data_IF_517022780771
#
_entry.id   IF_517022780771
#
_cell.length_a   1.000
_cell.length_b   1.000
_cell.length_c   1.000
_cell.angle_alpha   90.00
_cell.angle_beta   90.00
_cell.angle_gamma   90.00
#
_symmetry.space_group_name_H-M   'P 1'
#
loop_
_entity.id
_entity.type
_entity.pdbx_description
1 polymer ?
#
# COMPACT_ATOMS: atom_id res chain seq x y z
N UNK A 1 -20.62 7.26 -56.56
CA UNK A 1 -20.30 8.28 -56.89
C UNK A 1 -18.99 8.75 -55.78
N UNK A 2 -17.50 8.33 -56.42
CA UNK A 2 -16.00 8.19 -55.95
C UNK A 2 -16.02 9.93 -55.97
N UNK A 3 -15.75 10.80 -54.53
CA UNK A 3 -15.34 11.92 -54.44
C UNK A 3 -13.46 11.94 -55.10
N UNK A 4 -13.36 13.01 -55.99
CA UNK A 4 -12.02 12.99 -56.79
C UNK A 4 -11.03 13.37 -55.61
N UNK A 5 -10.49 11.98 -55.68
CA UNK A 5 -8.66 11.76 -54.28
C UNK A 5 -8.26 13.32 -54.54
N UNK A 6 -8.17 14.23 -55.43
CA UNK A 6 -7.75 15.07 -55.97
C UNK A 6 -8.42 16.59 -55.30
N UNK A 7 -9.46 15.90 -54.50
CA UNK A 7 -10.35 17.43 -54.06
C UNK A 7 -10.55 17.43 -52.68
N UNK A 8 -10.34 15.82 -52.12
CA UNK A 8 -9.64 15.86 -50.69
C UNK A 8 -8.25 16.37 -50.08
N UNK A 9 -7.12 16.37 -50.80
CA UNK A 9 -5.92 16.71 -50.67
C UNK A 9 -5.94 18.17 -50.83
N UNK A 10 -6.80 18.82 -51.57
CA UNK A 10 -6.88 20.34 -51.62
C UNK A 10 -7.13 20.86 -50.03
N UNK A 11 -8.67 20.28 -50.00
CA UNK A 11 -9.42 20.57 -48.58
C UNK A 11 -8.23 20.31 -47.18
N UNK A 12 -7.57 18.70 -47.39
CA UNK A 12 -7.10 18.66 -46.22
C UNK A 12 -5.91 19.80 -46.05
N UNK A 13 -4.98 20.31 -47.02
CA UNK A 13 -4.48 21.68 -46.83
C UNK A 13 -4.88 22.52 -46.43
N UNK A 14 -6.29 22.70 -46.99
CA UNK A 14 -7.07 24.22 -46.43
C UNK A 14 -6.97 24.06 -44.92
N UNK A 15 -7.80 23.00 -44.56
CA UNK A 15 -7.60 22.61 -42.85
C UNK A 15 -6.67 22.99 -42.45
N UNK A 16 -5.38 22.14 -42.65
CA UNK A 16 -4.30 22.29 -42.12
C UNK A 16 -3.59 23.93 -42.10
N UNK A 17 -3.65 24.47 -42.99
CA UNK A 17 -2.87 25.93 -43.09
C UNK A 17 -3.85 26.78 -42.11
N UNK A 18 -5.19 26.71 -41.79
CA UNK A 18 -6.53 27.55 -40.95
C UNK A 18 -5.50 27.76 -39.64
N UNK A 19 -5.89 28.67 -39.08
CA UNK A 19 -5.66 28.86 -37.89
C UNK A 19 -6.27 28.00 -36.68
N UNK A 20 -7.35 27.22 -37.03
CA UNK A 20 -8.05 25.87 -36.20
C UNK A 20 -7.27 25.02 -36.65
N UNK A 21 -6.83 24.52 -37.88
CA UNK A 21 -6.02 23.14 -38.27
C UNK A 21 -4.65 22.96 -37.44
N UNK A 22 -3.89 24.54 -37.33
CA UNK A 22 -3.02 24.41 -36.53
C UNK A 22 -2.93 24.56 -35.77
N UNK A 23 -3.55 25.11 -34.43
CA UNK A 23 -3.71 24.96 -33.19
C UNK A 23 -4.39 23.27 -33.09
N UNK A 24 -4.83 22.59 -33.97
CA UNK A 24 -5.27 21.26 -33.64
C UNK A 24 -4.33 20.54 -33.84
N UNK A 25 -2.96 20.70 -34.66
CA UNK A 25 -2.04 19.82 -34.79
C UNK A 25 -1.62 20.19 -33.88
N UNK A 26 -0.90 21.34 -33.56
CA UNK A 26 0.36 21.87 -32.18
C UNK A 26 -0.46 21.38 -30.85
N UNK A 27 -1.42 21.28 -30.79
CA UNK A 27 -2.22 21.06 -29.54
C UNK A 27 -2.18 19.22 -29.15
N UNK A 28 -2.45 18.60 -30.53
CA UNK A 28 -2.39 17.01 -30.75
C UNK A 28 -0.72 16.66 -30.47
N UNK A 29 0.19 17.62 -30.60
CA UNK A 29 1.56 17.43 -30.50
C UNK A 29 2.29 17.04 -29.47
N UNK A 30 1.58 18.61 -28.22
CA UNK A 30 1.55 18.46 -26.73
C UNK A 30 0.94 17.74 -26.45
N UNK A 31 -0.47 17.16 -26.85
CA UNK A 31 -0.94 16.33 -26.08
C UNK A 31 -0.44 14.75 -26.17
N UNK A 32 0.01 14.30 -27.50
CA UNK A 32 1.16 13.25 -27.58
C UNK A 32 2.26 13.10 -26.87
N UNK A 33 2.85 14.19 -26.37
CA UNK A 33 4.27 14.54 -25.91
C UNK A 33 3.67 14.10 -23.92
N UNK A 34 2.33 14.45 -23.77
CA UNK A 34 2.00 14.39 -22.38
C UNK A 34 1.95 13.23 -21.91
N UNK A 35 0.85 12.70 -23.28
CA UNK A 35 0.47 11.23 -22.95
C UNK A 35 1.90 10.28 -22.81
N UNK A 36 2.66 10.58 -23.81
CA UNK A 36 3.72 9.71 -23.88
C UNK A 36 5.02 9.93 -22.36
N UNK A 37 4.86 10.92 -22.29
CA UNK A 37 5.39 11.31 -20.36
C UNK A 37 4.59 10.67 -19.81
N UNK A 38 2.98 10.45 -19.33
CA UNK A 38 2.16 9.85 -18.58
C UNK A 38 2.24 8.24 -18.65
N UNK A 39 2.40 7.62 -19.79
CA UNK A 39 3.20 6.23 -20.21
C UNK A 39 4.37 6.06 -19.81
N UNK A 40 5.57 6.53 -19.52
CA UNK A 40 6.27 5.94 -19.39
C UNK A 40 6.30 6.53 -17.59
N UNK A 41 5.52 7.23 -16.51
CA UNK A 41 6.30 8.11 -15.36
C UNK A 41 5.34 7.15 -14.59
N UNK A 42 3.39 6.70 -14.94
CA UNK A 42 2.59 6.25 -14.49
C UNK A 42 2.37 4.63 -14.47
N UNK A 43 3.16 3.81 -15.53
CA UNK A 43 2.75 2.79 -15.90
C UNK A 43 2.65 1.85 -14.71
N UNK A 44 3.43 2.10 -13.52
CA UNK A 44 2.88 0.91 -12.09
C UNK A 44 1.85 1.36 -11.22
N UNK A 45 0.99 2.72 -11.53
CA UNK A 45 -0.25 2.75 -11.17
C UNK A 45 -1.12 2.23 -11.59
N UNK A 46 -1.29 1.32 -10.74
CA UNK A 46 -2.40 -0.26 -10.91
C UNK A 46 -4.14 0.89 -11.16
N UNK A 47 -4.50 1.85 -11.10
CA UNK A 47 -5.79 2.85 -11.56
C UNK A 47 -4.95 3.67 -12.41
N UNK A 48 -4.07 3.77 -12.91
CA UNK A 48 -3.98 4.54 -14.68
C UNK A 48 -3.95 3.67 -15.94
N UNK A 49 -4.64 4.45 -16.73
CA UNK A 49 -4.81 4.15 -17.85
C UNK A 49 -3.77 3.58 -18.61
N UNK A 50 -2.37 3.65 -18.04
CA UNK A 50 -1.07 3.59 -18.12
C UNK A 50 -0.10 2.33 -17.90
N UNK A 51 -1.11 2.19 -17.08
CA UNK A 51 -0.88 0.68 -15.99
C UNK A 51 -0.24 -0.38 -16.97
N UNK A 52 1.07 -1.20 -17.01
CA UNK A 52 1.02 -2.27 -17.44
C UNK A 52 1.66 -3.41 -17.07
N UNK A 53 1.31 -4.44 -17.30
CA UNK A 53 0.99 -5.49 -16.10
C UNK A 53 2.60 -6.30 -16.22
N UNK A 54 3.24 -6.22 -17.10
CA UNK A 54 4.17 -7.28 -17.86
C UNK A 54 5.60 -6.89 -17.16
N UNK A 55 5.93 -6.14 -16.56
CA UNK A 55 7.15 -5.51 -15.48
C UNK A 55 6.78 -5.20 -14.35
N UNK A 56 5.39 -4.67 -13.84
CA UNK A 56 5.06 -4.26 -12.56
C UNK A 56 5.35 -4.72 -11.33
N UNK A 57 5.78 -5.90 -11.27
CA UNK A 57 5.75 -6.97 -10.18
C UNK A 57 7.37 -7.30 -10.01
N UNK A 58 8.12 -6.45 -10.94
CA UNK A 58 9.54 -6.53 -10.91
C UNK A 58 10.08 -5.81 -9.55
N UNK A 59 10.78 -7.06 -8.61
CA UNK A 59 11.27 -6.53 -7.14
C UNK A 59 12.80 -5.64 -7.81
N UNK A 60 12.48 -4.42 -7.00
CA UNK A 60 13.59 -3.12 -7.33
C UNK A 60 14.42 -2.94 -5.95
N UNK A 61 12.97 -2.67 -5.11
CA UNK A 61 14.15 -2.12 -3.88
C UNK A 61 13.94 -3.36 -2.64
N UNK A 62 12.69 -3.67 -2.79
CA UNK A 62 12.49 -5.32 -2.10
C UNK A 62 13.57 -6.16 -2.24
N UNK A 63 14.34 -6.16 -3.71
CA UNK A 63 15.58 -6.91 -3.71
C UNK A 63 17.06 -6.34 -3.22
N UNK A 64 16.77 -4.77 -3.16
CA UNK A 64 17.66 -4.33 -2.43
C UNK A 64 17.61 -4.59 -1.07
N UNK A 65 16.59 -4.42 -0.17
CA UNK A 65 16.37 -4.71 1.44
C UNK A 65 16.25 -6.63 1.50
N UNK A 66 16.37 -7.11 0.70
CA UNK A 66 16.48 -8.19 0.77
C UNK A 66 18.25 -8.79 1.13
N UNK A 67 19.00 -8.25 0.34
CA UNK A 67 20.50 -7.93 0.10
C UNK A 67 20.63 -7.20 1.35
N UNK A 68 20.17 -6.41 1.80
CA UNK A 68 20.73 -5.74 3.21
C UNK A 68 20.40 -6.76 4.24
N UNK A 69 19.31 -7.69 4.11
CA UNK A 69 18.74 -8.44 5.13
C UNK A 69 19.79 -9.24 5.32
N UNK A 70 20.19 -10.09 4.26
CA UNK A 70 21.11 -10.71 4.16
C UNK A 70 22.29 -10.77 5.12
N UNK A 71 22.92 -9.57 4.03
CA UNK A 71 24.01 -8.99 4.64
C UNK A 71 23.60 -8.49 6.62
N UNK A 72 23.04 -8.62 7.05
CA UNK A 72 22.81 -8.77 8.55
C UNK A 72 22.97 -9.51 9.30
N UNK A 73 22.18 -10.90 8.69
CA UNK A 73 21.87 -11.76 9.12
C UNK A 73 23.34 -12.85 9.55
N UNK A 74 24.07 -12.44 7.79
CA UNK A 74 25.90 -13.30 7.65
C UNK A 74 26.52 -12.64 8.75
N UNK A 75 26.35 -11.27 9.35
CA UNK A 75 27.13 -10.85 10.50
C UNK A 75 26.55 -11.19 12.19
N UNK A 76 25.32 -11.39 12.18
CA UNK A 76 24.89 -11.78 13.04
C UNK A 76 24.91 -13.75 13.44
N UNK A 77 25.29 -14.54 12.61
CA UNK A 77 25.94 -15.35 12.61
C UNK A 77 27.15 -15.47 13.43
N UNK A 78 28.25 -14.18 13.15
CA UNK A 78 29.42 -14.25 13.92
C UNK A 78 29.28 -14.63 15.87
N UNK A 79 29.73 -15.12 16.33
CA UNK A 79 29.27 -14.99 18.19
C UNK A 79 29.97 -14.11 18.64
N UNK A 80 30.86 -12.79 17.87
CA UNK A 80 31.47 -12.53 18.47
C UNK A 80 31.21 -10.65 18.42
N UNK A 81 30.36 -11.03 17.61
CA UNK A 81 28.98 -9.63 17.28
C UNK A 81 27.96 -9.53 17.83
N UNK A 82 28.00 -8.95 19.37
CA UNK A 82 26.79 -8.77 19.66
C UNK A 82 25.86 -7.45 19.41
N UNK A 83 24.51 -7.85 19.19
CA UNK A 83 23.57 -7.41 19.16
C UNK A 83 22.77 -6.19 19.86
N UNK A 84 22.69 -5.21 20.08
CA UNK A 84 21.80 -5.17 20.68
C UNK A 84 20.62 -5.26 20.90
N UNK A 85 19.36 -5.62 21.74
CA UNK A 85 18.45 -5.89 22.30
C UNK A 85 17.23 -4.64 22.76
N UNK A 86 16.05 -5.01 22.98
CA UNK A 86 15.25 -4.42 23.30
C UNK A 86 15.63 -3.68 25.52
N UNK A 87 14.91 -2.71 24.92
CA UNK A 87 15.05 -2.38 26.87
C UNK A 87 13.77 -2.63 27.64
N UNK A 88 14.03 -1.98 29.12
CA UNK A 88 12.71 -2.55 29.81
C UNK A 88 11.68 -1.49 29.51
N UNK A 89 11.75 -1.21 28.42
CA UNK A 89 10.60 -0.18 28.31
C UNK A 89 10.71 -0.25 26.69
N UNK A 90 9.91 -1.02 26.12
CA UNK A 90 9.85 -0.55 24.13
C UNK A 90 9.19 -0.10 24.29
N UNK A 91 8.96 1.05 22.88
CA UNK A 91 7.65 1.53 22.23
C UNK A 91 6.66 0.89 21.56
N UNK A 92 7.49 0.01 21.14
CA UNK A 92 7.01 -0.96 19.75
C UNK A 92 7.28 -2.50 20.39
N UNK A 93 6.23 -3.71 20.37
CA UNK A 93 6.49 -5.13 20.39
C UNK A 93 5.89 -5.27 18.93
N UNK A 94 7.26 -5.71 17.98
CA UNK A 94 6.83 -6.45 16.83
C UNK A 94 7.15 -8.02 17.03
N UNK A 95 5.43 -8.62 16.46
CA UNK A 95 5.13 -9.79 16.70
C UNK A 95 5.59 -10.49 14.79
N UNK A 96 6.29 -10.87 14.48
CA UNK A 96 6.14 -11.91 13.20
C UNK A 96 5.52 -13.45 13.62
N UNK A 97 4.42 -13.36 12.78
CA UNK A 97 4.08 -15.03 12.80
C UNK A 97 4.27 -15.75 11.65
N UNK A 98 5.22 -16.77 11.84
CA UNK A 98 5.54 -17.35 10.95
C UNK A 98 5.08 -19.21 10.78
N UNK A 99 5.03 -19.72 9.44
CA UNK A 99 4.84 -21.10 9.60
C UNK A 99 5.94 -21.91 8.19
N UNK A 100 6.38 -22.92 8.22
CA UNK A 100 6.84 -23.84 7.49
C UNK A 100 6.49 -23.51 6.30
N UNK A 101 7.20 -22.95 5.12
CA UNK A 101 6.65 -23.14 3.96
C UNK A 101 7.40 -24.13 3.16
N UNK A 102 7.34 -24.84 1.62
CA UNK A 102 7.50 -25.96 1.40
C UNK A 102 9.18 -25.62 0.47
N UNK A 103 9.14 -24.67 -0.62
CA UNK A 103 9.70 -23.84 -1.15
C UNK A 103 10.83 -22.98 -0.64
N UNK A 104 10.55 -21.74 -0.83
CA UNK A 104 10.78 -20.62 0.06
C UNK A 104 10.60 -20.27 1.11
N UNK A 105 11.67 -19.66 2.61
CA UNK A 105 11.38 -19.49 3.58
C UNK A 105 11.98 -17.57 3.14
N UNK A 106 10.84 -16.87 3.45
CA UNK A 106 10.73 -15.50 3.36
C UNK A 106 10.67 -14.43 4.47
N UNK A 107 10.73 -15.51 5.68
CA UNK A 107 10.37 -14.56 7.18
C UNK A 107 12.38 -13.99 7.80
N UNK A 108 13.48 -14.94 7.19
CA UNK A 108 14.72 -14.28 7.49
C UNK A 108 15.38 -12.97 6.96
N UNK A 109 15.00 -12.74 5.38
CA UNK A 109 14.71 -11.77 5.08
C UNK A 109 14.12 -10.53 5.61
N UNK A 110 12.81 -11.05 5.88
CA UNK A 110 11.50 -10.38 6.85
C UNK A 110 12.31 -9.68 8.20
N UNK A 111 13.02 -10.36 9.04
CA UNK A 111 13.21 -10.23 10.49
C UNK A 111 14.68 -9.27 10.02
N UNK A 112 15.29 -9.63 9.08
CA UNK A 112 16.71 -8.80 8.69
C UNK A 112 16.62 -7.85 8.35
N UNK A 113 14.98 -7.60 7.71
CA UNK A 113 15.14 -6.05 7.02
C UNK A 113 14.18 -5.16 8.07
N UNK A 114 13.49 -5.86 8.97
CA UNK A 114 13.21 -5.48 10.19
C UNK A 114 14.05 -4.33 11.04
N UNK A 115 14.96 -5.12 11.39
CA UNK A 115 16.70 -5.01 12.29
C UNK A 115 17.71 -4.42 12.14
N UNK A 116 17.91 -4.42 10.50
CA UNK A 116 19.19 -3.83 9.42
C UNK A 116 18.43 -1.89 9.69
N UNK A 117 19.91 -1.43 9.59
CA UNK A 117 19.50 -0.01 9.62
C UNK A 117 19.14 1.33 11.06
N UNK A 118 18.39 0.14 11.97
CA UNK A 118 18.33 0.47 13.17
C UNK A 118 19.38 1.30 14.09
N UNK A 119 19.52 2.37 14.56
CA UNK A 119 20.18 2.53 15.30
C UNK A 119 20.26 1.73 16.70
N UNK A 120 21.19 1.90 17.70
CA UNK A 120 21.14 1.44 19.01
C UNK A 120 19.93 1.52 19.87
N UNK A 121 19.69 3.23 19.77
CA UNK A 121 18.55 3.76 20.30
C UNK A 121 17.19 3.48 19.97
N UNK A 122 17.46 3.55 18.83
CA UNK A 122 15.73 2.49 18.14
C UNK A 122 15.53 1.23 18.15
N UNK A 123 16.55 0.15 18.01
CA UNK A 123 16.75 -1.07 18.62
C UNK A 123 16.30 -1.25 20.11
N UNK A 124 17.01 -0.14 21.00
CA UNK A 124 16.13 -0.62 22.38
C UNK A 124 14.71 0.28 22.75
N UNK A 125 14.40 0.45 21.62
CA UNK A 125 12.62 0.83 21.50
C UNK A 125 12.11 -0.59 20.70
N UNK A 126 12.91 -1.42 20.35
CA UNK A 126 11.85 -2.32 19.28
C UNK A 126 12.03 -3.87 20.19
N UNK A 127 10.84 -3.96 20.62
CA UNK A 127 10.58 -5.54 21.04
C UNK A 127 10.64 -6.45 20.14
N UNK A 128 11.46 -7.30 19.22
CA UNK A 128 11.09 -7.89 18.22
C UNK A 128 10.78 -9.41 18.53
N UNK A 129 9.93 -10.10 18.61
CA UNK A 129 9.30 -11.21 19.31
C UNK A 129 8.91 -12.11 17.16
N UNK A 130 9.17 -12.99 17.13
CA UNK A 130 9.10 -14.26 16.32
C UNK A 130 8.33 -15.55 16.97
N UNK A 131 6.74 -15.37 16.49
CA UNK A 131 6.60 -16.58 16.83
C UNK A 131 6.14 -17.62 15.42
N UNK A 132 6.82 -18.98 15.88
CA UNK A 132 6.66 -20.03 14.93
C UNK A 132 5.65 -20.99 15.45
N UNK A 133 4.41 -20.56 14.54
CA UNK A 133 3.15 -21.11 14.46
C UNK A 133 3.06 -22.97 14.10
N UNK A 134 3.77 -23.29 13.55
CA UNK A 134 3.73 -24.89 13.68
C UNK A 134 3.45 -25.50 14.81
N UNK A 135 3.05 -26.35 14.93
CA UNK A 135 2.83 -27.86 15.90
C UNK A 135 4.13 -28.58 16.53
N UNK A 136 4.91 -28.29 15.60
CA UNK A 136 5.87 -28.62 16.09
C UNK A 136 7.22 -27.65 15.16
N UNK A 137 7.75 -26.79 15.97
CA UNK A 137 8.55 -25.67 15.31
C UNK A 137 10.36 -25.95 14.85
N UNK A 138 10.27 -27.09 15.30
CA UNK A 138 11.83 -27.48 14.73
C UNK A 138 11.69 -28.23 13.16
N UNK A 139 10.26 -28.25 12.32
CA UNK A 139 10.33 -28.92 11.02
C UNK A 139 10.33 -27.12 10.44
N UNK A 140 10.67 -26.25 10.72
CA UNK A 140 10.85 -24.61 10.31
C UNK A 140 12.01 -24.62 10.47
N UNK A 141 12.56 -24.23 9.18
CA UNK A 141 14.79 -24.35 8.85
C UNK A 141 15.17 -22.97 10.22
N UNK A 142 14.33 -22.23 9.83
CA UNK A 142 14.81 -20.71 11.00
C UNK A 142 14.60 -20.66 12.31
N UNK A 143 13.80 -22.32 12.76
CA UNK A 143 14.04 -22.69 14.29
C UNK A 143 14.86 -23.21 14.67
N UNK A 144 15.27 -22.15 16.18
CA UNK A 144 16.68 -22.39 16.31
C UNK A 144 18.01 -21.70 16.18
N UNK A 145 18.14 -21.13 15.04
CA UNK A 145 19.21 -20.85 14.23
C UNK A 145 20.17 -19.16 15.44
N UNK A 146 21.42 -19.98 15.26
CA UNK A 146 21.93 -19.10 16.40
C UNK A 146 21.85 -17.47 16.20
N UNK A 147 22.16 -17.14 15.11
CA UNK A 147 21.85 -15.81 14.34
C UNK A 147 20.60 -15.64 14.59
N UNK A 148 19.51 -15.75 14.89
CA UNK A 148 17.52 -15.28 15.19
C UNK A 148 18.23 -14.80 16.77
N UNK A 149 18.42 -16.24 17.42
CA UNK A 149 19.13 -16.09 19.11
C UNK A 149 19.56 -14.63 19.55
N UNK A 150 20.61 -15.00 18.66
CA UNK A 150 21.41 -13.46 19.00
C UNK A 150 20.69 -12.00 18.19
N UNK A 151 19.81 -12.01 17.00
CA UNK A 151 19.18 -10.87 16.86
C UNK A 151 17.84 -9.67 17.23
N UNK A 152 17.07 -10.84 17.96
CA UNK A 152 15.55 -11.05 18.64
C UNK A 152 15.51 -11.30 19.81
N UNK A 153 14.48 -10.97 20.36
CA UNK A 153 14.53 -10.07 22.06
C UNK A 153 13.72 -11.82 22.46
N UNK A 154 13.11 -12.53 21.29
CA UNK A 154 12.03 -13.80 21.91
C UNK A 154 11.73 -14.61 20.05
N UNK A 155 12.34 -15.88 20.16
CA UNK A 155 11.71 -16.93 19.25
C UNK A 155 10.81 -17.56 19.85
N UNK A 156 9.32 -17.97 19.55
CA UNK A 156 8.97 -19.07 20.89
C UNK A 156 8.13 -19.72 19.82
N UNK A 157 7.47 -21.00 20.43
CA UNK A 157 5.91 -21.61 19.75
C UNK A 157 5.38 -21.61 20.66
N UNK A 158 4.17 -22.60 20.84
CA UNK A 158 3.36 -22.73 21.61
C UNK A 158 3.50 -22.95 22.93
N UNK A 159 3.17 -22.12 24.26
CA UNK A 159 2.97 -22.72 25.01
C UNK A 159 1.52 -22.94 26.18
N UNK A 160 1.14 -24.04 25.39
CA UNK A 160 -0.42 -23.81 25.48
C UNK A 160 -0.61 -25.75 26.22
N UNK A 161 -1.92 -25.81 26.68
CA UNK A 161 -2.17 -26.95 27.46
C UNK A 161 -2.56 -28.51 26.40
N UNK A 162 -1.95 -29.49 26.92
CA UNK A 162 -2.10 -30.63 25.65
C UNK A 162 -3.34 -30.67 24.87
N UNK A 163 -4.79 -30.24 25.86
CA UNK A 163 -5.66 -30.69 25.27
C UNK A 163 -5.43 -28.99 24.53
N UNK A 164 -5.22 -28.24 24.16
CA UNK A 164 -5.29 -27.02 23.03
C UNK A 164 -4.58 -27.59 22.28
N UNK A 165 -3.04 -27.70 22.61
CA UNK A 165 -2.10 -28.01 21.54
C UNK A 165 -2.73 -29.33 20.52
N UNK A 166 -3.51 -30.09 20.70
CA UNK A 166 -3.71 -31.09 19.93
C UNK A 166 -4.98 -31.12 19.43
N UNK A 167 -5.73 -30.22 19.81
CA UNK A 167 -7.04 -29.69 19.01
C UNK A 167 -5.86 -28.55 17.86
N UNK A 168 -5.17 -27.58 17.86
CA UNK A 168 -4.14 -26.97 17.04
C UNK A 168 -3.60 -28.26 15.98
N UNK A 169 -2.76 -29.64 16.01
CA UNK A 169 -2.37 -29.89 15.62
C UNK A 169 -3.50 -30.91 14.87
N UNK A 170 -4.95 -30.92 15.21
CA UNK A 170 -5.90 -31.39 14.35
C UNK A 170 -5.85 -30.33 13.14
N UNK A 171 -6.01 -29.12 13.74
CA UNK A 171 -6.35 -27.95 13.04
C UNK A 171 -5.44 -27.91 11.12
N UNK A 172 -4.09 -27.97 12.25
CA UNK A 172 -3.05 -27.97 11.08
C UNK A 172 -3.21 -29.32 9.71
N UNK A 173 -3.18 -30.36 10.69
CA UNK A 173 -3.43 -31.61 9.78
C UNK A 173 -4.86 -31.69 8.69
N UNK A 174 -5.83 -30.97 9.11
CA UNK A 174 -6.59 -31.09 8.16
C UNK A 174 -6.73 -29.58 7.54
N UNK A 175 -5.62 -29.13 7.63
CA UNK A 175 -5.16 -27.81 6.79
C UNK A 175 -6.52 -26.75 7.00
N UNK A 176 -7.18 -26.72 8.59
CA UNK A 176 -7.90 -25.62 8.24
C UNK A 176 -7.51 -24.07 9.02
N UNK A 177 -6.70 -23.75 8.17
CA UNK A 177 -6.19 -22.54 8.19
C UNK A 177 -7.15 -21.15 8.68
N UNK A 178 -8.46 -21.65 8.63
CA UNK A 178 -9.36 -20.23 9.20
C UNK A 178 -9.22 -19.98 10.48
N UNK A 179 -9.75 -21.40 10.97
CA UNK A 179 -9.74 -21.05 12.36
C UNK A 179 -8.34 -21.29 13.23
N UNK A 180 -7.12 -22.05 12.75
CA UNK A 180 -5.76 -21.85 13.24
C UNK A 180 -4.95 -20.89 12.78
N UNK A 181 -5.63 -19.78 12.24
CA UNK A 181 -4.54 -18.80 11.96
C UNK A 181 -5.44 -17.79 12.94
N UNK A 182 -6.86 -18.07 13.36
CA UNK A 182 -7.41 -16.66 14.33
C UNK A 182 -6.48 -16.95 15.58
N UNK A 183 -6.58 -18.47 16.16
CA UNK A 183 -5.04 -18.62 17.15
C UNK A 183 -4.25 -18.10 17.11
N UNK A 184 -3.45 -18.18 15.65
CA UNK A 184 -2.02 -17.79 15.43
C UNK A 184 -1.97 -16.56 15.87
N UNK A 185 -2.35 -15.74 15.50
CA UNK A 185 -2.85 -14.10 15.49
C UNK A 185 -2.81 -13.85 16.75
N UNK A 186 -4.07 -14.40 17.57
CA UNK A 186 -4.51 -13.85 18.97
C UNK A 186 -3.46 -14.64 20.44
N UNK A 187 -2.57 -15.33 19.89
CA UNK A 187 -1.53 -16.17 20.81
C UNK A 187 -0.14 -14.95 20.48
N UNK A 188 0.07 -15.01 19.29
CA UNK A 188 1.39 -13.13 18.69
C UNK A 188 0.56 -12.37 19.79
N UNK A 189 -0.43 -11.39 19.54
CA UNK A 189 -1.20 -10.45 19.80
C UNK A 189 -0.92 -10.46 21.64
N UNK A 190 -1.38 -11.57 22.00
CA UNK A 190 -1.67 -11.58 23.63
C UNK A 190 -0.41 -11.80 24.17
N UNK A 191 0.76 -12.18 23.75
CA UNK A 191 2.03 -12.08 24.13
C UNK A 191 2.76 -10.66 23.95
N UNK A 192 2.44 -10.10 22.75
CA UNK A 192 3.33 -8.71 22.84
C UNK A 192 2.21 -7.72 23.62
N UNK A 193 0.99 -8.03 23.81
CA UNK A 193 0.35 -7.22 25.02
C UNK A 193 0.76 -7.23 26.29
N UNK A 194 1.41 -8.22 26.92
CA UNK A 194 1.63 -8.64 27.65
C UNK A 194 3.07 -8.53 28.25
N UNK A 195 3.92 -7.62 26.90
CA UNK A 195 5.17 -7.26 27.21
C UNK A 195 4.74 -5.41 27.52
N UNK A 196 3.92 -4.63 27.37
CA UNK A 196 3.50 -3.58 28.17
C UNK A 196 3.83 -2.65 27.46
N UNK A 197 4.44 -2.80 25.89
CA UNK A 197 4.85 -1.53 24.83
C UNK A 197 3.40 -1.14 24.39
N UNK A 198 3.64 0.58 24.36
CA UNK A 198 2.68 1.45 24.07
C UNK A 198 1.80 0.61 22.61
N UNK A 199 2.62 0.66 21.64
CA UNK A 199 1.88 -0.08 20.18
C UNK A 199 2.62 -1.20 20.05
N UNK A 200 1.46 -2.47 19.56
CA UNK A 200 1.94 -3.77 19.32
C UNK A 200 1.96 -3.60 17.48
N UNK A 201 3.29 -3.89 16.84
CA UNK A 201 3.14 -4.48 15.39
C UNK A 201 3.12 -5.42 15.10
N UNK A 202 1.87 -5.74 14.17
CA UNK A 202 1.28 -7.44 13.95
C UNK A 202 2.12 -7.53 12.59
N UNK A 203 2.87 -8.98 12.02
CA UNK A 203 3.98 -8.92 10.91
C UNK A 203 3.60 -10.24 10.27
N UNK A 204 3.44 -10.21 8.83
CA UNK A 204 2.98 -11.97 8.51
C UNK A 204 5.22 -12.48 7.92
N UNK A 205 4.17 -13.83 7.78
CA UNK A 205 5.92 -14.27 7.69
C UNK A 205 6.42 -13.86 5.96
N UNK A 206 5.82 -13.44 5.35
CA UNK A 206 6.52 -13.23 3.71
C UNK A 206 6.40 -11.35 3.13
N UNK A 207 7.04 -11.05 4.03
CA UNK A 207 6.96 -9.34 3.98
C UNK A 207 8.64 -8.56 4.11
N UNK A 208 8.63 -8.11 3.27
CA UNK A 208 10.36 -6.76 3.62
C UNK A 208 9.61 -5.94 3.82
N UNK A 209 10.60 -5.19 5.03
CA UNK A 209 10.10 -3.63 5.14
C UNK A 209 11.85 -3.03 4.82
N UNK A 210 11.02 -2.12 4.74
CA UNK A 210 11.63 -0.75 3.93
C UNK A 210 12.69 0.05 4.84
N UNK A 211 13.77 0.54 4.59
CA UNK A 211 14.72 1.37 5.32
C UNK A 211 13.91 2.59 6.33
N UNK A 212 14.27 2.62 7.70
CA UNK A 212 13.90 3.52 8.47
C UNK A 212 12.69 3.33 8.71
N UNK A 213 11.86 2.15 8.67
CA UNK A 213 10.43 1.80 8.73
C UNK A 213 9.85 2.23 10.32
N UNK A 214 11.06 1.75 11.33
CA UNK A 214 10.84 2.20 12.52
C UNK A 214 10.52 3.58 13.01
N UNK A 215 11.26 4.65 12.23
CA UNK A 215 10.99 6.13 12.18
C UNK A 215 9.98 6.73 11.85
N UNK A 216 9.75 6.51 10.80
CA UNK A 216 8.21 6.52 9.90
C UNK A 216 6.90 6.30 10.44
N UNK A 217 7.13 4.80 11.46
CA UNK A 217 6.15 4.33 11.93
C UNK A 217 5.65 5.06 13.33
N UNK A 218 6.80 5.71 14.05
CA UNK A 218 6.77 6.28 15.21
C UNK A 218 6.31 7.64 14.76
N UNK A 219 7.14 8.61 13.70
CA UNK A 219 6.42 9.63 13.50
C UNK A 219 4.64 10.00 13.09
N UNK A 220 4.05 8.60 11.81
CA UNK A 220 2.89 8.49 12.33
C UNK A 220 1.91 8.46 13.48
N UNK A 221 2.42 7.48 14.18
CA UNK A 221 1.92 7.47 15.52
C UNK A 221 1.95 9.07 16.15
N UNK A 222 2.92 9.44 16.74
CA UNK A 222 2.95 10.94 16.79
C UNK A 222 2.12 11.92 16.46
N UNK A 223 1.49 11.71 14.63
CA UNK A 223 0.56 12.44 14.12
C UNK A 223 -0.90 12.15 14.33
N UNK A 224 -1.26 10.55 14.56
CA UNK A 224 -2.41 10.72 14.95
C UNK A 224 -2.71 10.33 16.22
N UNK A 225 -1.71 10.39 17.34
CA UNK A 225 -2.14 11.20 18.59
C UNK A 225 -2.78 12.13 19.20
N UNK A 226 -1.89 13.46 18.22
CA UNK A 226 -1.84 14.64 18.16
C UNK A 226 -3.68 14.88 17.66
N UNK A 227 -4.29 13.94 17.07
CA UNK A 227 -5.58 14.72 16.34
C UNK A 227 -6.69 13.22 16.48
N UNK A 228 -6.02 12.42 17.48
CA UNK A 228 -6.74 11.05 17.80
C UNK A 228 -7.50 11.78 19.64
N UNK A 229 -7.11 12.68 19.71
CA UNK A 229 -7.40 12.85 21.77
C UNK A 229 -9.35 13.36 22.13
N UNK A 230 -9.65 13.87 21.13
CA UNK A 230 -11.30 13.99 21.35
C UNK A 230 -12.15 13.79 19.90
N UNK A 231 -13.54 13.54 20.14
CA UNK A 231 -14.96 13.22 19.21
C UNK A 231 -14.65 14.07 18.43
N UNK A 232 -14.38 14.24 17.18
CA UNK A 232 -14.58 14.55 16.17
C UNK A 232 -13.36 15.32 15.21
N UNK A 233 -11.98 15.08 16.50
CA UNK A 233 -11.13 14.95 15.59
C UNK A 233 -10.55 14.13 14.61
N UNK A 234 -9.45 14.18 13.57
CA UNK A 234 -9.23 13.49 12.39
C UNK A 234 -8.73 12.13 12.36
N UNK A 235 -8.06 11.92 13.67
CA UNK A 235 -8.16 10.05 13.58
C UNK A 235 -8.75 9.88 14.75
N UNK A 236 -9.57 10.23 15.28
CA UNK A 236 -10.99 10.02 16.80
C UNK A 236 -11.24 8.31 16.72
N UNK A 237 -11.07 7.73 17.49
CA UNK A 237 -11.59 6.27 17.54
C UNK A 237 -10.82 5.31 16.44
N UNK A 238 -9.92 5.18 15.96
CA UNK A 238 -8.80 4.73 15.33
C UNK A 238 -8.69 3.28 16.06
N UNK A 239 -8.60 2.10 15.26
CA UNK A 239 -8.24 1.06 15.48
C UNK A 239 -6.84 0.07 15.53
N UNK A 240 -6.08 0.53 14.19
CA UNK A 240 -4.76 0.13 13.68
C UNK A 240 -4.76 1.05 12.91
N UNK A 241 -3.08 1.34 12.23
CA UNK A 241 -2.05 1.87 11.22
C UNK A 241 -1.73 0.92 10.62
N UNK A 242 -2.15 0.88 9.23
CA UNK A 242 -1.61 -0.29 7.80
C UNK A 242 -0.28 0.70 7.59
N UNK A 243 0.66 -0.06 7.79
CA UNK A 243 2.00 0.64 6.73
C UNK A 243 2.43 -0.81 5.80
N UNK A 244 1.52 -1.67 5.14
CA UNK A 244 1.05 -2.43 4.34
C UNK A 244 -0.44 -2.16 3.39
N UNK A 245 -0.58 -1.75 2.42
CA UNK A 245 -1.84 -1.74 1.71
C UNK A 245 -1.85 -1.97 0.36
N UNK A 246 -2.50 -2.51 -0.41
CA UNK A 246 -2.31 -2.82 -1.79
C UNK A 246 -3.01 -1.42 -2.34
N UNK A 247 -2.60 -0.92 -3.67
CA UNK A 247 -3.49 0.17 -4.49
C UNK A 247 -4.28 -0.21 -5.31
N UNK A 248 -4.39 -1.69 -5.59
CA UNK A 248 -5.29 -2.47 -6.24
C UNK A 248 -6.79 -1.90 -6.15
N UNK A 249 -7.19 -1.57 -4.80
CA UNK A 249 -8.52 -1.28 -4.64
C UNK A 249 -8.77 -0.19 -4.31
N UNK A 250 -7.82 1.02 -4.42
CA UNK A 250 -7.61 2.74 -4.04
C UNK A 250 -7.70 3.36 -5.43
N UNK A 251 -8.88 3.15 -6.22
CA UNK A 251 -9.43 3.76 -7.32
C UNK A 251 -10.17 5.03 -7.36
N UNK A 252 -10.40 5.23 -8.55
CA UNK A 252 -11.73 6.44 -8.19
C UNK A 252 -12.88 6.02 -8.30
N UNK A 253 -13.90 6.92 -7.15
CA UNK A 253 -15.07 6.42 -6.88
C UNK A 253 -15.93 7.70 -7.00
N UNK A 254 -17.11 7.16 -6.78
CA UNK A 254 -18.43 7.77 -7.34
C UNK A 254 -18.41 8.80 -6.12
N UNK A 255 -18.03 8.64 -4.54
CA UNK A 255 -17.76 9.32 -3.33
C UNK A 255 -16.74 10.43 -3.82
N UNK A 256 -15.53 10.08 -4.85
CA UNK A 256 -14.66 11.48 -4.76
C UNK A 256 -15.32 12.45 -6.28
N UNK A 257 -15.28 13.44 -5.09
CA UNK A 257 -15.65 14.82 -5.62
C UNK A 257 -15.56 14.91 -7.39
N UNK A 258 -13.75 14.40 -7.57
CA UNK A 258 -13.72 15.27 -9.15
C UNK A 258 -14.70 13.49 -9.96
N UNK A 259 -14.36 12.61 -9.62
CA UNK A 259 -14.83 11.35 -10.41
C UNK A 259 -16.48 11.59 -10.33
N UNK A 260 -17.29 11.74 -9.54
CA UNK A 260 -18.41 12.11 -8.90
C UNK A 260 -19.28 12.86 -10.24
N UNK A 261 -18.86 14.59 -10.05
CA UNK A 261 -18.85 15.45 -11.02
C UNK A 261 -18.28 15.63 -12.55
N UNK A 262 -17.39 14.53 -13.00
CA UNK A 262 -16.66 14.04 -14.55
C UNK A 262 -17.72 14.94 -15.54
N UNK A 263 -18.11 14.63 -15.42
CA UNK A 263 -19.47 15.34 -16.79
C UNK A 263 -19.40 17.33 -16.94
N UNK A 264 -20.31 17.56 -15.50
CA UNK A 264 -19.40 18.95 -15.28
C UNK A 264 -18.19 19.92 -15.03
N UNK A 265 -17.32 18.65 -14.65
CA UNK A 265 -15.73 19.46 -14.70
C UNK A 265 -15.26 19.65 -16.00
N UNK A 266 -15.41 18.42 -16.59
CA UNK A 266 -15.49 18.48 -18.52
C UNK A 266 -15.94 20.00 -19.39
N UNK A 267 -17.53 20.11 -18.64
CA UNK A 267 -17.99 21.02 -19.17
C UNK A 267 -17.65 22.35 -18.55
N UNK A 268 -17.28 22.21 -17.17
CA UNK A 268 -17.00 23.66 -16.69
C UNK A 268 -15.37 23.96 -17.28
N UNK A 269 -14.44 23.44 -17.61
CA UNK A 269 -12.93 23.54 -17.94
C UNK A 269 -13.13 24.19 -19.70
N UNK A 270 -14.71 23.56 -20.08
CA UNK A 270 -14.86 23.84 -21.69
C UNK A 270 -15.11 25.58 -21.74
N UNK A 271 -16.65 25.53 -20.70
CA UNK A 271 -16.82 27.04 -20.70
C UNK A 271 -15.87 27.96 -20.05
N UNK A 272 -15.11 27.72 -19.30
CA UNK A 272 -13.91 28.44 -18.77
C UNK A 272 -12.87 28.91 -19.31
N UNK A 273 -12.71 27.63 -20.31
CA UNK A 273 -11.64 28.25 -21.81
C UNK A 273 -12.20 29.20 -22.81
N UNK A 274 -13.40 28.69 -23.05
CA UNK A 274 -13.54 29.47 -23.97
C UNK A 274 -13.82 30.88 -23.33
N UNK A 275 -14.63 31.48 -22.24
CA UNK A 275 -14.67 32.77 -21.62
C UNK A 275 -12.91 32.89 -21.64
N UNK A 276 -12.23 32.35 -21.26
CA UNK A 276 -10.82 33.22 -21.40
C UNK A 276 -10.17 33.36 -22.98
N UNK A 277 -10.69 32.42 -23.69
CA UNK A 277 -10.26 32.69 -24.98
C UNK A 277 -10.70 33.89 -25.64
N UNK A 278 -12.15 34.03 -25.57
CA UNK A 278 -13.27 34.94 -26.26
C UNK A 278 -12.61 36.71 -25.32
N UNK A 279 -12.39 36.41 -24.00
CA UNK A 279 -11.90 37.78 -23.40
C UNK A 279 -10.49 38.20 -23.90
N UNK A 280 -10.04 37.28 -23.86
CA UNK A 280 -8.40 37.47 -24.53
C UNK A 280 -8.72 37.92 -26.46
N UNK A 281 -9.38 37.78 -27.13
CA UNK A 281 -9.66 37.93 -28.10
C UNK A 281 -10.46 39.54 -28.32
N UNK A 282 -11.13 39.51 -27.30
CA UNK A 282 -11.77 40.84 -26.93
C UNK A 282 -10.86 41.82 -26.51
N UNK A 283 -9.70 41.60 -25.57
CA UNK A 283 -9.12 42.65 -25.31
C UNK A 283 -7.64 42.47 -25.81
N UNK A 284 -7.37 41.65 -26.48
CA UNK A 284 -6.15 41.43 -27.10
C UNK A 284 -5.90 41.61 -28.28
N UNK A 285 -6.12 42.82 -29.16
CA UNK A 285 -6.23 43.20 -30.82
C UNK A 285 -5.36 41.81 -31.59
N UNK A 286 -4.24 42.01 -30.96
CA UNK A 286 -3.13 40.86 -32.26
C UNK A 286 -3.45 39.69 -31.82
N UNK A 287 -4.29 39.25 -31.11
CA UNK A 287 -4.57 37.80 -31.12
C UNK A 287 -5.83 37.34 -31.86
N UNK A 288 -6.63 38.63 -32.45
CA UNK A 288 -7.78 38.58 -32.92
C UNK A 288 -7.75 37.14 -34.45
N UNK A 289 -6.68 37.92 -35.31
CA UNK A 289 -6.22 36.74 -36.41
C UNK A 289 -6.10 35.40 -36.03
N UNK A 290 -5.80 35.32 -34.78
CA UNK A 290 -5.48 33.46 -34.55
C UNK A 290 -6.42 33.00 -33.65
N UNK A 291 -7.45 33.51 -32.86
CA UNK A 291 -8.40 33.43 -32.12
C UNK A 291 -9.57 33.38 -33.07
N UNK A 292 -10.26 32.83 -34.14
CA UNK A 292 -10.50 32.76 -34.40
C UNK A 292 -12.30 31.39 -34.04
N UNK A 293 -13.50 32.02 -34.64
CA UNK A 293 -14.46 30.99 -34.13
C UNK A 293 -14.55 29.69 -33.84
N UNK A 294 -13.59 29.43 -34.95
CA UNK A 294 -13.16 27.57 -35.05
C UNK A 294 -12.10 27.21 -34.51
N UNK A 295 -11.27 28.35 -34.05
CA UNK A 295 -9.72 28.15 -33.22
C UNK A 295 -10.41 27.59 -31.98
N UNK A 296 -11.15 28.64 -31.47
CA UNK A 296 -11.74 29.16 -29.92
C UNK A 296 -12.14 27.12 -30.09
N UNK A 297 -13.12 27.10 -31.01
CA UNK A 297 -13.98 25.59 -30.83
C UNK A 297 -13.11 24.36 -30.53
N UNK A 298 -12.23 24.41 -31.28
CA UNK A 298 -11.23 23.52 -31.43
C UNK A 298 -10.68 23.34 -29.92
N UNK A 299 -10.22 24.28 -29.70
CA UNK A 299 -8.82 24.61 -28.38
C UNK A 299 -10.13 24.36 -27.33
N UNK A 300 -11.78 24.82 -27.39
CA UNK A 300 -12.77 24.00 -26.20
C UNK A 300 -13.24 23.24 -26.28
N UNK A 301 -13.28 22.26 -27.44
CA UNK A 301 -14.53 21.31 -27.76
C UNK A 301 -13.63 19.85 -27.87
N UNK A 302 -12.22 20.02 -28.13
CA UNK A 302 -10.94 19.16 -28.61
C UNK A 302 -9.81 19.45 -27.65
N UNK A 303 -9.39 20.15 -27.26
CA UNK A 303 -7.90 20.27 -26.88
C UNK A 303 -8.24 19.80 -24.98
N UNK A 304 -9.23 21.21 -24.52
CA UNK A 304 -9.02 21.10 -22.96
C UNK A 304 -9.66 19.46 -22.92
N UNK A 305 -11.03 19.23 -23.20
CA UNK A 305 -11.49 17.85 -22.75
C UNK A 305 -10.44 16.73 -23.23
N UNK A 306 -9.45 16.65 -24.06
CA UNK A 306 -8.19 15.90 -23.93
C UNK A 306 -7.73 15.96 -22.89
N UNK A 307 -7.31 16.63 -22.82
CA UNK A 307 -6.52 17.13 -21.42
C UNK A 307 -6.60 17.06 -20.49
N UNK A 308 -8.16 17.34 -19.60
CA UNK A 308 -9.03 16.61 -18.98
C UNK A 308 -9.02 15.65 -18.70
N UNK A 309 -9.21 14.53 -19.85
CA UNK A 309 -8.97 13.54 -20.04
C UNK A 309 -7.48 12.73 -19.45
N UNK A 310 -6.53 13.19 -19.71
CA UNK A 310 -5.75 12.80 -19.30
C UNK A 310 -5.06 12.59 -18.02
N UNK A 311 -5.56 13.10 -17.12
CA UNK A 311 -5.90 13.88 -15.90
C UNK A 311 -6.74 13.11 -14.67
N UNK A 312 -7.37 12.26 -15.29
CA UNK A 312 -8.61 11.13 -15.03
C UNK A 312 -7.36 9.80 -15.42
N UNK A 313 -6.95 9.75 -16.85
CA UNK A 313 -6.02 8.90 -17.00
C UNK A 313 -4.88 8.48 -16.24
N UNK A 314 -4.54 9.27 -15.39
CA UNK A 314 -3.35 9.41 -14.52
C UNK A 314 -3.40 8.89 -13.32
N UNK A 315 -4.82 8.78 -12.88
CA UNK A 315 -5.24 7.82 -11.89
C UNK A 315 -5.05 8.68 -10.83
N UNK A 316 -5.90 8.57 -9.47
CA UNK A 316 -6.60 9.19 -8.56
C UNK A 316 -5.32 9.30 -7.86
N UNK A 317 -4.44 8.24 -7.00
CA UNK A 317 -3.25 8.05 -5.96
C UNK A 317 -2.39 9.13 -7.04
N UNK A 318 -2.03 9.16 -8.56
CA UNK A 318 -0.99 9.80 -8.76
C UNK A 318 -1.58 11.29 -9.01
N UNK A 319 -2.66 11.60 -9.10
CA UNK A 319 -2.99 12.70 -9.01
C UNK A 319 -3.18 13.98 -8.01
N UNK A 320 -3.69 13.22 -6.50
CA UNK A 320 -3.94 13.62 -5.34
C UNK A 320 -3.47 12.45 -4.50
N UNK A 321 -1.84 12.21 -4.13
CA UNK A 321 -1.42 11.33 -3.84
C UNK A 321 -1.59 11.55 -1.92
N UNK A 322 -2.46 10.45 -1.00
CA UNK A 322 -2.08 10.61 -0.18
C UNK A 322 -0.83 10.52 0.39
N UNK A 323 -0.77 12.07 1.54
CA UNK A 323 0.91 11.92 2.38
C UNK A 323 0.71 11.61 3.71
N UNK A 324 1.94 10.59 4.23
CA UNK A 324 1.57 10.59 5.66
C UNK A 324 0.18 10.23 5.77
N UNK A 325 -0.35 10.02 7.02
CA UNK A 325 -1.77 9.09 8.14
C UNK A 325 -2.95 9.77 6.95
N UNK A 326 -3.31 8.82 6.84
CA UNK A 326 -4.59 8.92 5.87
C UNK A 326 -5.72 7.62 6.47
N UNK A 327 -6.88 8.17 6.06
CA UNK A 327 -7.84 7.09 6.50
C UNK A 327 -8.52 6.33 5.74
N UNK A 328 -8.57 4.81 5.49
CA UNK A 328 -8.67 4.01 4.99
C UNK A 328 -9.59 2.86 5.47
N UNK A 329 -10.72 3.69 5.66
CA UNK A 329 -11.74 2.75 6.35
C UNK A 329 -13.00 1.50 5.25
N UNK A 330 -12.60 1.67 3.66
CA UNK A 330 -13.35 1.17 2.76
C UNK A 330 -11.94 0.56 2.16
N UNK A 331 -11.56 -0.80 1.63
CA UNK A 331 -11.19 -1.09 0.45
C UNK A 331 -9.38 -1.40 0.83
N UNK A 332 -9.77 -1.68 2.74
CA UNK A 332 -8.45 -2.05 2.77
C UNK A 332 -8.26 -3.91 2.86
N UNK A 333 -7.59 -4.20 1.88
CA UNK A 333 -7.12 -5.78 2.42
C UNK A 333 -5.76 -5.68 3.07
N UNK A 334 -5.99 -6.59 4.22
CA UNK A 334 -5.19 -7.53 4.25
C UNK A 334 -4.45 -7.15 5.81
N UNK A 335 -3.76 -8.53 6.56
CA UNK A 335 -3.08 -8.59 7.56
C UNK A 335 -0.89 -8.49 7.75
N UNK A 336 -1.05 -8.11 6.40
CA UNK A 336 1.03 -8.16 6.55
C UNK A 336 1.33 -7.38 7.48
N UNK A 337 0.69 -5.91 7.39
CA UNK A 337 1.23 -5.37 8.79
C UNK A 337 0.75 -4.08 8.92
N UNK A 338 0.08 -4.51 10.27
CA UNK A 338 -0.61 -3.42 10.80
C UNK A 338 0.20 -2.89 12.34
N UNK A 339 -0.34 -2.27 12.55
CA UNK A 339 0.50 -1.55 14.11
C UNK A 339 -1.28 -1.04 14.97
N UNK A 340 -1.34 -1.52 16.01
CA UNK A 340 -2.25 -1.78 17.10
C UNK A 340 -1.93 -0.30 17.96
N UNK A 341 -2.16 0.34 18.82
CA UNK A 341 -2.50 1.33 20.24
C UNK A 341 -2.62 -0.37 21.49
N UNK A 342 -2.04 -0.35 22.09
CA UNK A 342 -2.07 -0.96 23.06
C UNK A 342 -3.31 -1.39 23.67
N UNK A 343 -4.32 -0.06 24.00
CA UNK A 343 -5.52 -0.03 24.39
C UNK A 343 -6.81 -0.34 23.68
N UNK A 344 -6.44 -0.50 22.44
CA UNK A 344 -7.62 -1.19 21.67
C UNK A 344 -7.61 -3.05 21.83
N UNK A 345 -6.65 -3.53 21.84
CA UNK A 345 -6.08 -4.92 21.91
C UNK A 345 -7.11 -6.22 22.70
N UNK A 346 -7.36 -5.74 23.70
CA UNK A 346 -8.41 -6.52 24.56
C UNK A 346 -9.65 -6.70 23.87
N UNK A 347 -10.01 -5.25 23.36
CA UNK A 347 -11.56 -5.71 22.97
C UNK A 347 -11.47 -6.31 21.66
N UNK A 348 -10.64 -6.16 21.16
CA UNK A 348 -10.36 -7.07 19.70
C UNK A 348 -10.55 -8.21 19.89
N UNK A 349 -9.19 -8.92 20.65
CA UNK A 349 -8.80 -10.13 21.21
C UNK A 349 -10.39 -10.80 22.06
N UNK A 350 -10.66 -10.31 22.67
CA UNK A 350 -12.38 -10.63 22.38
C UNK A 350 -12.91 -10.72 21.88
N UNK A 351 -12.98 -9.94 20.59
CA UNK A 351 -13.87 -10.50 19.40
C UNK A 351 -14.06 -11.31 18.69
N UNK A 352 -12.35 -11.20 18.12
CA UNK A 352 -12.00 -12.45 17.47
C UNK A 352 -12.48 -13.96 18.20
N UNK A 353 -11.59 -14.15 19.85
CA UNK A 353 -11.82 -15.54 20.08
C UNK A 353 -13.29 -15.40 20.31
N UNK A 354 -14.36 -14.60 20.21
CA UNK A 354 -16.00 -15.09 20.12
C UNK A 354 -16.04 -15.53 18.76
N UNK A 355 -15.89 -15.27 17.85
CA UNK A 355 -15.67 -15.42 16.29
C UNK A 355 -15.10 -16.73 15.94
N UNK A 356 -13.94 -17.30 16.70
CA UNK A 356 -12.92 -18.21 16.72
C UNK A 356 -12.49 -19.09 15.34
N UNK A 357 -13.12 -18.71 14.40
CA UNK A 357 -12.73 -19.00 12.53
C UNK A 357 -13.07 -17.83 11.56
N UNK A 358 -12.32 -17.59 10.53
CA UNK A 358 -12.25 -16.56 9.68
C UNK A 358 -11.44 -16.27 8.92
N UNK A 359 -11.26 -15.22 8.49
CA UNK A 359 -10.01 -14.27 7.76
C UNK A 359 -9.55 -13.40 8.54
N UNK A 360 -8.80 -13.47 9.39
CA UNK A 360 -8.39 -12.48 10.80
C UNK A 360 -8.77 -10.72 9.86
N UNK A 361 -8.14 -10.41 8.39
CA UNK A 361 -8.36 -9.37 8.43
C UNK A 361 -9.95 -8.77 7.99
N UNK A 362 -10.70 -9.60 7.41
CA UNK A 362 -12.44 -9.67 7.93
C UNK A 362 -12.76 -9.42 8.68
N UNK A 363 -12.40 -10.19 9.66
CA UNK A 363 -12.76 -10.10 10.92
C UNK A 363 -12.60 -9.00 12.03
N UNK A 364 -11.21 -8.39 12.02
CA UNK A 364 -10.63 -6.76 12.20
C UNK A 364 -11.52 -6.15 10.94
N UNK A 365 -11.85 -6.37 10.01
CA UNK A 365 -12.89 -5.11 9.42
C UNK A 365 -13.92 -4.84 9.89
N UNK A 366 -14.81 -6.18 9.60
CA UNK A 366 -16.16 -6.21 10.94
C UNK A 366 -16.31 -5.57 11.70
N UNK A 367 -15.49 -5.92 13.09
CA UNK A 367 -15.19 -5.28 14.34
C UNK A 367 -15.27 -4.23 13.97
N UNK A 368 -14.55 -3.31 13.22
CA UNK A 368 -14.09 -2.41 13.19
C UNK A 368 -15.33 -1.13 12.54
N UNK A 369 -16.24 -1.84 11.62
CA UNK A 369 -17.34 -1.39 10.94
C UNK A 369 -18.97 -1.74 12.17
N UNK A 370 -18.92 -2.18 12.98
CA UNK A 370 -19.76 -2.48 14.21
C UNK A 370 -19.42 -1.44 15.12
N UNK A 371 -18.00 -1.38 15.50
CA UNK A 371 -17.33 -0.35 16.26
C UNK A 371 -17.24 0.66 15.73
N UNK A 372 -17.46 1.08 14.82
CA UNK A 372 -17.24 2.81 14.43
C UNK A 372 -16.06 3.35 14.44
N UNK A 373 -14.63 2.29 13.97
CA UNK A 373 -13.35 2.26 14.32
C UNK A 373 -12.75 3.00 13.10
N UNK A 374 -12.32 3.54 13.26
CA UNK A 374 -11.27 4.29 12.12
C UNK A 374 -9.85 3.35 11.79
N UNK A 375 -9.55 3.00 10.55
CA UNK A 375 -8.84 2.50 9.97
C UNK A 375 -7.78 3.14 9.11
N UNK A 376 -6.66 3.61 9.68
CA UNK A 376 -5.66 4.51 9.06
C UNK A 376 -4.60 3.71 8.78
N UNK A 377 -4.13 4.68 7.24
CA UNK A 377 -2.90 3.93 6.13
C UNK A 377 -1.84 5.05 6.90
N UNK A 378 -0.48 4.57 6.21
CA UNK A 378 0.61 5.36 5.84
C UNK A 378 0.82 5.39 4.69
N UNK A 379 1.09 6.53 3.93
CA UNK A 379 1.94 6.43 2.81
C UNK A 379 3.29 7.19 2.68
N UNK A 380 4.38 6.94 1.87
CA UNK A 380 4.75 5.57 1.27
C UNK A 380 4.32 4.46 2.27
N UNK A 381 3.86 3.56 1.54
CA UNK A 381 3.85 1.87 2.24
C UNK A 381 5.56 1.92 2.78
N UNK A 382 5.61 1.26 4.13
CA UNK A 382 6.94 0.81 4.74
C UNK A 382 7.09 -0.69 4.56
N UNK A 383 6.35 -1.05 3.82
CA UNK A 383 6.58 -3.07 3.75
C UNK A 383 5.79 -3.21 2.50
N UNK A 384 6.57 -4.33 1.87
CA UNK A 384 6.01 -5.15 0.56
C UNK A 384 5.73 -6.47 1.15
N UNK A 385 4.91 -6.79 0.31
CA UNK A 385 4.41 -8.41 0.53
C UNK A 385 5.14 -9.36 -0.80
N UNK A 386 6.00 -10.35 -0.18
CA UNK A 386 7.06 -10.77 -1.16
C UNK A 386 7.01 -12.53 -1.23
N UNK A 387 5.49 -12.73 -0.89
CA UNK A 387 5.36 -13.96 -0.49
C UNK A 387 4.85 -14.20 -2.22
N UNK A 388 5.02 -14.59 -3.40
CA UNK A 388 4.98 -15.38 -4.48
C UNK A 388 3.96 -16.68 -4.36
N UNK A 389 4.39 -16.99 -3.51
CA UNK A 389 3.68 -18.62 -3.01
C UNK A 389 2.96 -18.45 -1.82
N UNK A 390 1.43 -18.17 -1.38
CA UNK A 390 0.53 -18.82 -0.30
C UNK A 390 0.80 -20.09 0.85
N UNK A 391 0.84 -19.36 1.65
CA UNK A 391 0.86 -20.87 2.58
C UNK A 391 -0.64 -21.87 3.23
N UNK A 392 -1.64 -20.69 2.93
CA UNK A 392 -3.19 -20.45 2.52
C UNK A 392 -3.99 -21.49 1.31
N UNK A 393 -2.84 -21.93 0.59
CA UNK A 393 -3.84 -22.71 -0.66
C UNK A 393 -4.11 -21.68 -2.21
N UNK A 394 -3.62 -20.78 -1.96
CA UNK A 394 -3.86 -19.48 -3.02
C UNK A 394 -3.09 -19.51 -4.49
N UNK A 395 -3.83 -19.38 -5.58
CA UNK A 395 -2.76 -19.33 -6.54
C UNK A 395 -2.29 -18.09 -6.90
N UNK A 396 -0.95 -18.43 -7.47
CA UNK A 396 -0.65 -17.18 -7.97
C UNK A 396 -0.86 -15.84 -8.54
N UNK A 397 -2.03 -15.88 -9.16
CA UNK A 397 -2.54 -14.55 -9.49
C UNK A 397 -3.11 -14.08 -8.37
N UNK A 398 -3.49 -14.66 -7.06
CA UNK A 398 -3.81 -13.75 -5.98
C UNK A 398 -2.67 -13.19 -5.01
N UNK A 399 -1.40 -13.42 -4.95
CA UNK A 399 -0.08 -13.52 -4.82
C UNK A 399 0.05 -12.25 -5.47
N UNK A 400 -0.38 -11.93 -6.79
CA UNK A 400 0.14 -10.62 -7.18
C UNK A 400 -1.19 -9.37 -7.15
N UNK A 401 -2.21 -9.85 -6.10
CA UNK A 401 -3.64 -8.55 -5.56
C UNK A 401 -2.73 -8.26 -4.42
N UNK A 402 -1.70 -8.59 -3.71
CA UNK A 402 -1.54 -8.38 -2.31
C UNK A 402 0.18 -7.36 -2.70
N UNK A 403 0.33 -6.58 -3.63
CA UNK A 403 1.27 -6.08 -4.23
C UNK A 403 1.51 -4.23 -3.45
N UNK A 404 2.14 -3.49 -2.89
CA UNK A 404 2.37 -2.62 -2.92
C UNK A 404 3.30 -1.35 -3.99
N UNK A 405 2.64 -0.91 -4.52
CA UNK A 405 3.47 -0.62 -5.70
C UNK A 405 3.99 0.60 -5.72
N UNK A 406 3.67 1.42 -4.32
CA UNK A 406 4.13 2.65 -4.73
C UNK A 406 5.74 2.13 -3.14
N UNK A 407 5.89 0.89 -2.93
CA UNK A 407 6.94 0.36 -2.38
C UNK A 407 8.25 0.20 -2.96
N UNK A 408 7.98 0.12 -4.40
CA UNK A 408 9.39 -0.11 -5.74
C UNK A 408 9.10 0.88 -6.72
#
# INVERSE_FOLDING_TARGET
MMVPIRNLRILLQRILFSSAGKAFVISSICWLLVFQYCRNRYWREPHSAFFQSEHVYDLQYSEYREEQANQFIDRAHDPNVKLEKASSHPDICAAFVTVKRENKQYIDAGIGSMLEGLSDEERSKLYAYVFFANTDPEIHPTWNQAWLMNSVDAALSYNVNATVMEHLRELEEKRNFYEKGVYDYLYALDYCYQIGAPYIAMFEGDIILADGWMVKTRKALSEIEKHAGREGEKYWNWIYLRIFYTETSVGWEETDFMYHYKGSIFAAAAILGYVVLFLTRCFVPSTRRHLDNWTIAVICLATIPAFVGLLFMVGKNSVYPPNGVFKMNKFGCCTQALVFPRTQVPELSSYLRGIGTGQTDTMIENYSDERGKQRLALRPQLVQHVGLESSRDNNFQNSQSTWAFWFE
#
